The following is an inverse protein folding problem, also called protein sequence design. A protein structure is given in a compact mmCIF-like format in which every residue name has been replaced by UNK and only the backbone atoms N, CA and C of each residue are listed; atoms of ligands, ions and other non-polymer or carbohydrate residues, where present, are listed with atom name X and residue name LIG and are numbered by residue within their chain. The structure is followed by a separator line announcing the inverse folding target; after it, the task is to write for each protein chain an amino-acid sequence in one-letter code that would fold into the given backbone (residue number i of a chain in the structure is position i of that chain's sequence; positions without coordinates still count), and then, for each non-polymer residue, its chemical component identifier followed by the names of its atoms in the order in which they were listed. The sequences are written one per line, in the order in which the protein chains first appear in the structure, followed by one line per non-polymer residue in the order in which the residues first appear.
data_IF_558380026050
#
_entry.id   IF_558380026050
#
_cell.length_a   1.000
_cell.length_b   1.000
_cell.length_c   1.000
_cell.angle_alpha   90.00
_cell.angle_beta   90.00
_cell.angle_gamma   90.00
#
_symmetry.space_group_name_H-M   'P 1'
#
loop_
_entity.id
_entity.type
_entity.pdbx_description
1 polymer ?
#
# COMPACT_ATOMS: atom_id res chain seq x y z
N UNK A 1 0.82 -20.58 -4.43
CA UNK A 1 -1.06 -20.65 -4.36
C UNK A 1 -1.81 -19.62 -5.35
N UNK A 2 -2.48 -20.11 -6.69
CA UNK A 2 -3.53 -18.97 -7.50
C UNK A 2 -4.44 -18.37 -6.39
N UNK A 3 -4.56 -17.32 -6.14
CA UNK A 3 -6.14 -16.58 -5.46
C UNK A 3 -6.91 -17.02 -5.71
N UNK A 4 -7.10 -17.17 -6.85
CA UNK A 4 -8.88 -18.07 -7.14
C UNK A 4 -9.06 -19.23 -7.20
N UNK A 5 -8.48 -19.91 -6.53
CA UNK A 5 -8.23 -21.21 -5.97
C UNK A 5 -9.25 -21.00 -4.34
N UNK A 6 -8.46 -20.28 -3.68
CA UNK A 6 -8.42 -19.88 -2.47
C UNK A 6 -9.88 -19.29 -2.44
N UNK A 7 -10.67 -18.43 -2.84
CA UNK A 7 -11.93 -17.78 -3.10
C UNK A 7 -13.46 -18.88 -3.43
N UNK A 8 -12.58 -19.80 -4.67
CA UNK A 8 -13.39 -20.95 -4.30
C UNK A 8 -14.08 -22.02 -3.33
N UNK A 9 -12.95 -21.98 -2.68
CA UNK A 9 -12.67 -23.35 -1.64
C UNK A 9 -13.37 -22.60 -0.46
N UNK A 10 -13.14 -21.02 -0.38
CA UNK A 10 -13.83 -20.15 1.15
C UNK A 10 -15.65 -20.40 0.56
N UNK A 11 -15.95 -20.09 -0.89
CA UNK A 11 -17.26 -20.36 -1.18
C UNK A 11 -17.82 -21.25 -1.05
N UNK A 12 -17.05 -22.42 -1.26
CA UNK A 12 -17.81 -23.51 -1.20
C UNK A 12 -17.55 -24.23 0.05
N UNK A 13 -17.25 -24.04 1.65
CA UNK A 13 -16.57 -23.87 2.87
C UNK A 13 -17.62 -22.81 3.33
N UNK A 14 -18.42 -21.82 3.12
CA UNK A 14 -19.07 -20.29 3.25
C UNK A 14 -18.38 -20.20 4.20
N UNK A 15 -16.92 -19.80 4.31
CA UNK A 15 -16.18 -19.40 4.85
C UNK A 15 -16.16 -17.67 4.83
N UNK A 16 -16.05 -16.71 5.32
CA UNK A 16 -15.43 -15.35 5.42
C UNK A 16 -13.77 -15.55 4.90
N UNK A 17 -13.45 -14.64 4.02
CA UNK A 17 -12.26 -14.45 4.08
C UNK A 17 -11.64 -12.49 3.92
N UNK A 18 -10.75 -12.67 4.86
CA UNK A 18 -10.40 -10.60 4.59
C UNK A 18 -9.03 -10.42 4.02
N UNK A 19 -8.81 -9.70 3.85
CA UNK A 19 -7.45 -9.03 3.80
C UNK A 19 -7.22 -8.03 4.85
N UNK A 20 -6.04 -8.23 5.54
CA UNK A 20 -5.34 -7.60 6.58
C UNK A 20 -4.47 -6.25 6.65
N UNK A 21 -5.72 -5.10 5.49
CA UNK A 21 -5.25 -3.67 5.28
C UNK A 21 -5.17 -3.09 6.84
N UNK A 22 -4.34 -3.58 7.72
CA UNK A 22 -5.08 -2.61 9.24
C UNK A 22 -5.27 -1.24 9.15
N UNK A 23 -4.17 -0.64 8.37
CA UNK A 23 -4.45 0.96 8.49
C UNK A 23 -6.05 1.45 8.17
N UNK A 24 -6.71 0.82 7.55
CA UNK A 24 -8.21 1.08 7.28
C UNK A 24 -8.58 1.57 8.68
N UNK A 25 -8.25 0.77 9.93
CA UNK A 25 -8.79 0.87 11.15
C UNK A 25 -7.74 1.84 11.83
N UNK A 26 -7.11 2.94 11.75
CA UNK A 26 -5.96 3.78 11.89
C UNK A 26 -7.33 4.95 12.17
N UNK A 27 -6.94 5.33 13.52
CA UNK A 27 -8.52 7.25 13.83
C UNK A 27 -7.55 7.93 13.12
N UNK A 28 -6.47 8.33 12.42
CA UNK A 28 -6.01 9.31 11.83
C UNK A 28 -6.61 9.12 10.41
N UNK A 29 -6.80 8.31 9.89
CA UNK A 29 -7.46 7.68 8.50
C UNK A 29 -8.96 7.54 8.36
N UNK A 30 -9.46 7.16 9.62
CA UNK A 30 -10.95 6.94 9.68
C UNK A 30 -11.50 8.31 10.06
N UNK A 31 -10.91 9.24 10.46
CA UNK A 31 -10.76 10.89 10.67
C UNK A 31 -10.64 11.57 9.16
N UNK A 32 -9.90 11.29 8.67
CA UNK A 32 -9.79 11.95 7.05
C UNK A 32 -10.98 11.56 6.52
N UNK A 33 -11.35 10.46 6.27
CA UNK A 33 -12.63 9.75 5.54
C UNK A 33 -13.72 10.24 6.24
N UNK A 34 -13.54 10.52 7.43
CA UNK A 34 -15.11 11.08 7.95
C UNK A 34 -15.23 12.64 7.28
N UNK A 35 -14.43 13.48 6.92
CA UNK A 35 -14.46 14.71 6.68
C UNK A 35 -14.34 14.85 5.67
N UNK A 36 -13.78 13.36 4.48
CA UNK A 36 -13.66 13.52 3.12
C UNK A 36 -15.83 13.38 2.55
N UNK A 37 -16.13 12.71 3.30
CA UNK A 37 -17.58 12.42 3.24
C UNK A 37 -18.58 13.41 3.49
N UNK A 38 -17.87 14.04 4.46
CA UNK A 38 -18.72 15.33 5.00
C UNK A 38 -18.72 16.57 4.21
N UNK A 39 -17.70 16.37 3.57
CA UNK A 39 -17.23 17.40 2.63
C UNK A 39 -16.29 18.87 3.21
N UNK A 40 -16.52 18.68 4.26
CA UNK A 40 -15.26 19.23 5.58
C UNK A 40 -14.22 20.42 4.82
N UNK A 41 -13.50 19.42 3.74
CA UNK A 41 -12.32 19.94 3.32
C UNK A 41 -12.29 20.00 1.76
N UNK A 42 -13.73 20.20 1.15
CA UNK A 42 -13.36 20.41 -0.22
C UNK A 42 -13.53 18.93 -0.89
N UNK A 43 -13.48 19.47 -1.74
CA UNK A 43 -13.07 18.43 -3.45
C UNK A 43 -11.14 18.25 -3.18
N UNK A 44 -10.61 17.52 -2.64
CA UNK A 44 -9.39 17.11 -2.91
C UNK A 44 -8.58 17.07 -4.44
N UNK A 45 -8.13 17.97 -4.84
CA UNK A 45 -7.44 17.77 -6.16
C UNK A 45 -6.17 16.39 -6.14
N UNK A 46 -4.95 16.17 -4.98
CA UNK A 46 -4.12 15.77 -5.07
C UNK A 46 -3.92 15.09 -3.72
N UNK A 47 -3.54 13.91 -3.22
CA UNK A 47 -2.48 13.97 -2.02
C UNK A 47 -1.45 13.51 -2.24
N UNK A 48 -0.42 13.83 -1.17
CA UNK A 48 0.93 13.20 -0.79
C UNK A 48 0.97 12.32 0.55
N UNK A 49 1.38 11.09 -0.30
CA UNK A 49 1.64 9.80 0.99
C UNK A 49 3.56 9.85 0.88
N UNK A 50 3.99 9.40 1.75
CA UNK A 50 5.03 9.32 2.03
C UNK A 50 5.82 8.13 3.13
N UNK A 51 6.34 6.92 2.90
CA UNK A 51 6.28 6.04 3.60
C UNK A 51 7.98 5.78 3.58
N UNK A 52 8.46 5.36 4.89
CA UNK A 52 9.84 4.39 4.13
C UNK A 52 10.16 4.38 5.92
N UNK A 53 10.74 3.41 6.24
CA UNK A 53 11.42 2.89 7.20
C UNK A 53 12.61 2.01 7.04
N UNK A 54 13.68 2.18 8.19
CA UNK A 54 15.19 1.83 7.90
C UNK A 54 15.06 0.22 8.02
N UNK A 55 15.29 -0.56 7.31
CA UNK A 55 15.33 -1.86 7.33
C UNK A 55 16.02 -2.39 8.78
N UNK A 56 17.08 -2.08 8.79
CA UNK A 56 18.12 -2.24 10.01
C UNK A 56 17.22 -2.21 11.33
N UNK A 57 16.09 -1.69 11.35
CA UNK A 57 15.15 -1.63 12.53
C UNK A 57 14.40 -2.35 12.63
N UNK A 58 13.82 -2.52 11.73
CA UNK A 58 12.36 -3.11 11.29
C UNK A 58 11.83 -3.70 12.04
N UNK A 59 12.66 -5.13 12.76
CA UNK A 59 12.18 -5.85 13.85
C UNK A 59 13.39 -6.31 14.66
N UNK A 60 13.81 -5.57 15.61
CA UNK A 60 14.90 -5.67 16.51
C UNK A 60 14.85 -7.43 16.81
N UNK A 61 16.45 -7.40 17.02
CA UNK A 61 16.70 -9.15 17.01
C UNK A 61 16.41 -9.44 16.54
N UNK A 62 16.67 -9.41 14.64
CA UNK A 62 16.16 -10.15 13.89
C UNK A 62 17.90 -9.75 12.89
N UNK A 63 18.12 -10.51 12.46
CA UNK A 63 19.27 -10.23 10.82
C UNK A 63 18.54 -9.65 9.48
N UNK A 64 17.96 -8.42 9.45
CA UNK A 64 17.48 -7.61 8.37
C UNK A 64 17.62 -8.29 7.10
N UNK A 65 18.78 -8.96 7.13
CA UNK A 65 19.21 -9.48 5.71
C UNK A 65 18.20 -10.73 5.36
N UNK A 66 17.65 -11.14 6.20
CA UNK A 66 16.55 -12.38 5.87
C UNK A 66 15.21 -11.84 5.32
N UNK A 67 15.19 -10.38 6.06
CA UNK A 67 13.50 -9.81 5.73
C UNK A 67 12.96 -10.09 4.29
N UNK A 68 11.97 -10.79 4.11
CA UNK A 68 10.96 -11.03 2.88
C UNK A 68 11.25 -9.69 1.57
N UNK A 69 11.05 -8.40 2.03
CA UNK A 69 11.30 -7.27 1.25
C UNK A 69 12.16 -7.31 0.21
N UNK A 70 13.57 -7.69 0.95
CA UNK A 70 14.74 -7.54 0.59
C UNK A 70 15.39 -8.99 -1.09
N UNK A 71 13.88 -10.33 -1.25
CA UNK A 71 14.06 -11.16 -1.92
C UNK A 71 13.25 -11.13 -2.77
N UNK A 72 13.53 -11.76 -3.77
CA UNK A 72 12.36 -11.91 -5.02
C UNK A 72 10.39 -12.10 -4.63
N UNK A 73 9.95 -11.18 -5.19
CA UNK A 73 8.48 -10.92 -4.89
C UNK A 73 8.48 -10.61 -3.57
N UNK A 74 9.32 -9.71 -2.89
CA UNK A 74 9.44 -8.81 -2.27
C UNK A 74 9.64 -7.21 -2.75
N UNK A 75 9.88 -6.16 -1.77
CA UNK A 75 10.18 -4.81 -2.61
C UNK A 75 9.08 -3.98 -2.09
N UNK A 76 9.76 -2.59 -1.76
CA UNK A 76 9.33 -1.97 -1.52
C UNK A 76 7.77 -1.34 -1.85
N UNK A 77 7.57 -1.14 -3.43
CA UNK A 77 6.37 -1.25 -3.92
C UNK A 77 5.21 -2.69 -3.65
N UNK A 78 5.69 -3.44 -3.02
CA UNK A 78 4.87 -4.71 -2.63
C UNK A 78 3.92 -4.61 -1.20
N UNK A 79 5.48 -3.83 -0.46
CA UNK A 79 5.63 -3.51 1.22
C UNK A 79 4.45 -2.45 1.51
N UNK A 80 4.70 -1.41 0.29
CA UNK A 80 3.95 -0.12 0.73
C UNK A 80 2.16 -0.38 -0.13
N UNK A 81 2.08 -1.95 -0.16
CA UNK A 81 0.76 -1.96 -0.62
C UNK A 81 -1.03 -1.71 0.25
N UNK A 82 -0.45 -0.99 1.58
CA UNK A 82 -1.16 -0.42 2.78
C UNK A 82 -2.01 0.57 2.17
N UNK A 83 -0.66 1.57 1.37
CA UNK A 83 -0.89 3.22 0.77
C UNK A 83 -1.74 2.85 -0.11
N UNK A 84 -1.43 1.92 -1.10
CA UNK A 84 -2.26 2.39 -2.35
C UNK A 84 -3.82 1.83 -1.73
N UNK A 85 -4.08 0.62 -1.51
CA UNK A 85 -5.32 0.11 -0.77
C UNK A 85 -5.76 1.56 0.23
N UNK A 86 -5.55 2.10 1.41
CA UNK A 86 -6.00 2.58 2.14
C UNK A 86 -6.52 4.31 1.03
N UNK A 87 -5.22 4.38 0.02
CA UNK A 87 -6.13 5.81 -1.04
C UNK A 87 -7.16 5.54 -1.65
N UNK A 88 -7.65 4.26 -2.40
CA UNK A 88 -8.81 3.76 -2.74
C UNK A 88 -9.80 3.72 -1.68
N UNK A 89 -9.39 3.51 -0.68
CA UNK A 89 -10.65 3.20 0.70
C UNK A 89 -11.06 4.84 0.99
N UNK A 90 -9.72 5.22 0.82
CA UNK A 90 -10.07 7.19 1.53
C UNK A 90 -11.25 8.05 0.49
N UNK A 91 -11.24 7.76 -0.92
CA UNK A 91 -11.68 8.64 -1.57
C UNK A 91 -12.92 7.68 -2.67
N UNK A 92 -13.18 6.51 -2.31
CA UNK A 92 -14.21 5.83 -2.28
C UNK A 92 -13.61 5.58 -3.94
N UNK A 93 -12.90 5.34 -5.07
CA UNK A 93 -12.40 5.37 -6.10
C UNK A 93 -11.29 4.57 -6.75
N UNK A 94 -11.24 4.18 -7.44
CA UNK A 94 -10.04 3.09 -7.74
C UNK A 94 -9.07 3.90 -8.83
N UNK A 95 -8.05 2.87 -9.05
CA UNK A 95 -6.46 3.26 -9.55
C UNK A 95 -6.84 3.17 -11.01
N UNK A 96 -6.70 3.74 -11.52
CA UNK A 96 -6.62 4.26 -13.35
C UNK A 96 -5.63 3.65 -14.06
N UNK A 97 -4.77 4.81 -13.47
CA UNK A 97 -3.44 4.56 -13.99
C UNK A 97 -2.43 5.15 -13.04
N UNK A 98 -0.94 4.31 -13.47
CA UNK A 98 0.30 4.60 -12.47
C UNK A 98 1.59 5.02 -13.25
N UNK A 99 2.19 5.90 -12.94
CA UNK A 99 3.93 6.37 -13.55
C UNK A 99 4.57 5.92 -12.28
N UNK A 100 5.97 5.32 -12.41
CA UNK A 100 6.50 4.72 -11.09
C UNK A 100 7.77 4.80 -11.62
N UNK A 101 8.86 5.68 -11.02
CA UNK A 101 10.34 5.12 -10.76
C UNK A 101 10.76 4.57 -9.90
N UNK A 102 11.58 3.31 -10.24
CA UNK A 102 12.50 2.57 -8.64
C UNK A 102 13.08 2.94 -9.00
N UNK A 103 14.46 2.65 -7.43
CA UNK A 103 16.15 2.26 -7.98
C UNK A 103 16.41 1.09 -6.72
N UNK A 104 16.97 0.56 -6.75
CA UNK A 104 17.87 0.05 -5.96
C UNK A 104 19.15 0.42 -5.84
N UNK A 105 19.02 0.91 -4.43
CA UNK A 105 19.69 1.66 -3.41
C UNK A 105 20.96 0.55 -3.46
N UNK A 106 22.61 1.21 -3.41
CA UNK A 106 23.64 0.43 -2.81
C UNK A 106 24.27 0.35 -1.61
N UNK A 107 23.23 1.02 -0.33
CA UNK A 107 23.00 1.62 1.02
C UNK A 107 22.58 0.02 1.45
N UNK A 108 21.88 -1.18 1.06
CA UNK A 108 21.33 -2.00 1.25
C UNK A 108 21.81 -3.44 0.24
N UNK A 109 21.91 -4.69 0.61
CA UNK A 109 22.04 -5.84 0.04
C UNK A 109 20.51 -6.00 -0.61
N UNK A 110 20.01 -6.14 -1.49
CA UNK A 110 18.71 -6.35 -1.96
C UNK A 110 18.58 -7.23 -3.53
N UNK A 111 17.89 -8.05 -3.73
CA UNK A 111 17.19 -8.91 -4.76
C UNK A 111 16.23 -8.02 -5.77
N UNK A 112 15.47 -6.75 -4.67
CA UNK A 112 14.61 -6.11 -5.23
C UNK A 112 14.53 -4.60 -4.77
N UNK A 113 13.64 -3.25 -5.60
CA UNK A 113 13.26 -2.30 -5.61
C UNK A 113 13.82 -1.77 -3.95
N UNK A 114 14.58 -1.18 -3.48
CA UNK A 114 14.25 -0.38 -2.47
C UNK A 114 13.98 0.79 -2.16
N UNK A 115 13.53 1.41 -3.42
CA UNK A 115 13.07 3.08 -3.07
C UNK A 115 12.13 2.63 -4.20
N UNK A 116 11.05 4.06 -4.27
CA UNK A 116 9.73 3.55 -5.36
C UNK A 116 9.49 5.16 -5.16
N UNK A 117 9.15 5.60 -6.49
CA UNK A 117 8.49 7.20 -6.01
C UNK A 117 7.22 7.28 -7.74
N UNK A 118 5.97 7.50 -6.95
CA UNK A 118 5.10 7.04 -8.15
C UNK A 118 3.88 8.49 -8.12
N UNK A 119 3.27 8.26 -9.15
CA UNK A 119 2.12 9.42 -9.49
C UNK A 119 0.73 7.99 -10.18
N UNK A 120 -0.02 8.09 -9.49
CA UNK A 120 -1.29 7.88 -9.56
C UNK A 120 -2.10 8.50 -9.88
N UNK A 121 -3.31 8.04 -10.55
CA UNK A 121 -4.34 8.74 -10.84
C UNK A 121 -5.80 7.71 -10.84
N UNK A 122 -6.07 8.66 -9.81
CA UNK A 122 -7.57 7.85 -9.89
C UNK A 122 -8.75 7.66 -11.01
N UNK A 123 -9.95 7.27 -11.18
CA UNK A 123 -11.17 7.21 -11.95
C UNK A 123 -11.44 8.61 -11.99
N UNK A 124 -12.07 9.01 -10.62
CA UNK A 124 -12.45 10.53 -10.50
C UNK A 124 -11.77 11.50 -10.76
N UNK A 125 -10.60 11.21 -10.82
CA UNK A 125 -9.09 12.31 -11.25
C UNK A 125 -8.56 13.12 -10.08
N UNK A 126 -8.27 12.32 -9.22
CA UNK A 126 -7.80 12.61 -8.03
C UNK A 126 -5.96 11.98 -8.74
N UNK A 127 -5.44 12.75 -8.34
CA UNK A 127 -3.68 12.40 -8.01
C UNK A 127 -3.11 12.21 -7.00
N UNK A 128 -2.69 11.13 -6.69
CA UNK A 128 -1.79 10.49 -5.60
C UNK A 128 0.14 10.83 -6.06
N UNK A 129 0.76 10.89 -5.15
CA UNK A 129 2.08 11.54 -5.25
C UNK A 129 2.72 10.55 -4.20
N UNK A 130 3.33 9.81 -4.88
CA UNK A 130 4.28 8.82 -3.17
C UNK A 130 5.78 8.84 -3.65
#
# INVERSE_FOLDING_TARGET
MKFPKVLKKAKHKKLSISVGYNLRFDKGLNLLKKKLMQKEIGKPLSILIKFGHNIKFWKPGTNYRNHYILKKGGGIILDDSHEYDYLGWLFDDEIKSVYCQTQKTNSIKTETESFASMILKTKKGLIGNF
#
